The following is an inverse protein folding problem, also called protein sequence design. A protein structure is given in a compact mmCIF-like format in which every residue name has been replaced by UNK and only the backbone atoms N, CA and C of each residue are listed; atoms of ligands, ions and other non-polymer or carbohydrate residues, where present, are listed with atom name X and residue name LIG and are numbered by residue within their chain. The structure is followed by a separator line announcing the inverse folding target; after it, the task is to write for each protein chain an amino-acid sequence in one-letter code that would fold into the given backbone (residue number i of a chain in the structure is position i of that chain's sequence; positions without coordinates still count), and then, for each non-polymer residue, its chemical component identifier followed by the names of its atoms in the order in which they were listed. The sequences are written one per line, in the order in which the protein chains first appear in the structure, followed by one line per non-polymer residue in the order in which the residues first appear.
data_IF_616429156436
#
_entry.id   IF_616429156436
#
_cell.length_a   1.000
_cell.length_b   1.000
_cell.length_c   1.000
_cell.angle_alpha   90.00
_cell.angle_beta   90.00
_cell.angle_gamma   90.00
#
_symmetry.space_group_name_H-M   'P 1'
#
loop_
_entity.id
_entity.type
_entity.pdbx_description
1 polymer ?
#
# COMPACT_ATOMS: atom_id res chain seq x y z
N UNK A 1 -9.01 1.82 -3.07
CA UNK A 1 -9.17 1.00 -4.75
C UNK A 1 -8.09 0.94 -5.12
N UNK A 2 -7.05 0.05 -5.35
CA UNK A 2 -5.82 -0.17 -5.73
C UNK A 2 -5.34 -1.48 -6.58
N UNK A 3 -6.66 -1.39 -7.84
CA UNK A 3 -7.26 -3.02 -8.51
C UNK A 3 -6.06 -2.59 -9.94
N UNK A 4 -6.33 -3.56 -11.18
CA UNK A 4 -5.67 -3.39 -12.13
C UNK A 4 -5.82 -1.79 -12.56
N UNK A 5 -6.82 -1.05 -12.50
CA UNK A 5 -6.90 0.21 -13.25
C UNK A 5 -6.65 1.04 -11.54
N UNK A 6 -5.56 2.08 -11.58
CA UNK A 6 -5.00 2.86 -10.72
C UNK A 6 -5.21 4.56 -11.10
N UNK A 7 -5.49 5.36 -10.04
CA UNK A 7 -5.30 6.98 -10.76
C UNK A 7 -4.89 7.37 -9.02
N UNK A 8 -4.75 8.63 -8.60
CA UNK A 8 -4.13 9.34 -7.28
C UNK A 8 -4.97 9.22 -6.74
N UNK A 9 -6.43 9.56 -6.98
CA UNK A 9 -7.77 9.65 -5.84
C UNK A 9 -7.76 7.93 -4.97
N UNK A 10 -7.93 7.09 -6.31
CA UNK A 10 -8.47 5.42 -5.56
C UNK A 10 -7.02 5.37 -5.09
N UNK A 11 -6.03 5.22 -5.25
CA UNK A 11 -4.66 5.10 -4.84
C UNK A 11 -4.39 6.49 -2.97
N UNK A 12 -5.12 7.63 -3.47
CA UNK A 12 -5.36 8.23 -2.08
C UNK A 12 -6.08 7.62 -1.02
N UNK A 13 -7.58 7.59 -1.37
CA UNK A 13 -8.36 6.74 -0.75
C UNK A 13 -8.14 5.34 -0.46
N UNK A 14 -7.33 4.63 -1.09
CA UNK A 14 -6.60 3.25 -0.58
C UNK A 14 -5.81 3.68 0.59
N UNK A 15 -4.77 4.63 0.72
CA UNK A 15 -3.58 5.01 1.75
C UNK A 15 -4.35 5.27 3.25
N UNK A 16 -5.55 6.09 2.76
CA UNK A 16 -6.56 7.12 4.01
C UNK A 16 -7.31 5.95 4.62
N UNK A 17 -7.70 4.65 4.13
CA UNK A 17 -8.30 3.62 4.50
C UNK A 17 -7.09 2.39 5.26
N UNK A 18 -6.25 2.30 4.95
CA UNK A 18 -4.95 2.00 5.31
C UNK A 18 -4.79 2.54 6.79
N UNK A 19 -4.62 3.61 6.56
CA UNK A 19 -4.18 4.60 8.16
C UNK A 19 -5.05 4.36 8.92
N UNK A 20 -6.49 4.84 8.39
CA UNK A 20 -7.62 4.30 9.83
C UNK A 20 -7.42 3.10 10.55
N UNK A 21 -7.09 1.78 9.51
CA UNK A 21 -7.26 0.41 10.06
C UNK A 21 -6.17 0.17 11.05
N UNK A 22 -5.11 0.94 10.42
CA UNK A 22 -4.16 1.18 11.77
C UNK A 22 -4.28 1.75 12.54
N UNK A 23 -4.94 2.45 12.44
CA UNK A 23 -5.01 3.45 13.94
C UNK A 23 -6.06 2.81 14.90
N UNK A 24 -7.41 1.95 14.15
CA UNK A 24 -7.77 0.77 14.86
C UNK A 24 -7.59 0.02 15.63
N UNK A 25 -6.03 -0.53 15.08
CA UNK A 25 -5.78 -2.26 15.04
C UNK A 25 -4.23 -1.73 16.30
N UNK A 26 -4.58 -2.42 17.12
CA UNK A 26 -3.61 -2.34 18.42
C UNK A 26 -2.97 -4.39 18.84
N UNK A 27 -2.42 -4.53 18.06
CA UNK A 27 -1.98 -5.95 18.49
C UNK A 27 -2.08 -6.34 19.71
N UNK A 28 -1.29 -5.63 20.89
CA UNK A 28 -1.60 -5.88 22.01
C UNK A 28 -2.96 -5.85 22.88
N UNK A 29 -3.91 -5.10 22.08
CA UNK A 29 -5.15 -5.70 22.77
C UNK A 29 -5.97 -6.74 22.10
N UNK A 30 -5.59 -6.79 20.62
CA UNK A 30 -5.97 -8.38 20.19
C UNK A 30 -5.42 -9.51 20.79
N UNK A 31 -4.37 -9.31 21.04
CA UNK A 31 -3.49 -10.69 22.16
C UNK A 31 -4.14 -10.70 23.77
N UNK A 32 -4.55 -9.53 24.13
CA UNK A 32 -5.43 -9.72 25.76
C UNK A 32 -6.69 -10.10 25.44
N UNK A 33 -7.58 -9.41 24.05
CA UNK A 33 -8.84 -10.62 24.17
C UNK A 33 -8.99 -11.91 23.89
N UNK A 34 -7.54 -12.63 23.91
CA UNK A 34 -7.00 -13.38 22.91
C UNK A 34 -7.63 -14.58 21.76
N UNK A 35 -7.34 -13.35 21.14
CA UNK A 35 -6.82 -13.15 19.55
C UNK A 35 -5.61 -14.52 19.36
N UNK A 36 -6.09 -15.19 18.36
CA UNK A 36 -4.59 -16.22 17.77
C UNK A 36 -3.75 -15.07 17.35
N UNK A 37 -2.70 -15.48 18.09
CA UNK A 37 -1.13 -14.54 17.81
C UNK A 37 -0.95 -14.86 16.31
N UNK A 38 -1.03 -15.90 15.53
CA UNK A 38 -1.00 -16.05 13.93
C UNK A 38 -2.13 -14.70 13.04
N UNK A 39 -2.78 -15.18 13.51
CA UNK A 39 -3.72 -13.67 13.24
C UNK A 39 -3.49 -12.33 13.19
N UNK A 40 -3.13 -12.29 15.01
CA UNK A 40 -2.80 -10.88 14.85
C UNK A 40 -1.61 -10.43 14.19
N UNK A 41 -0.40 -11.48 13.72
CA UNK A 41 0.92 -10.99 13.04
C UNK A 41 0.35 -10.58 11.48
N UNK A 42 -0.48 -11.67 11.35
CA UNK A 42 -1.07 -11.78 9.97
C UNK A 42 -1.84 -10.15 9.48
N UNK A 43 -2.55 -9.87 10.19
CA UNK A 43 -3.21 -8.50 10.91
C UNK A 43 -2.40 -7.34 10.82
N UNK A 44 -1.32 -7.36 11.19
CA UNK A 44 -0.33 -6.45 11.23
C UNK A 44 0.47 -6.44 10.24
N UNK A 45 1.41 -7.55 9.40
CA UNK A 45 1.43 -7.62 8.65
C UNK A 45 1.18 -7.14 6.94
N UNK A 46 -0.02 -7.56 6.91
CA UNK A 46 -1.24 -7.64 5.92
C UNK A 46 -1.43 -5.63 6.12
N UNK A 47 -1.45 -4.87 7.06
CA UNK A 47 -1.76 -3.74 6.97
C UNK A 47 -0.42 -2.64 6.89
N UNK A 48 0.81 -3.25 7.48
CA UNK A 48 2.51 -2.56 6.74
C UNK A 48 2.30 -2.87 5.20
N UNK A 49 1.90 -4.25 4.92
CA UNK A 49 2.21 -4.45 3.19
C UNK A 49 1.90 -3.42 2.68
N UNK A 50 0.33 -3.46 2.85
CA UNK A 50 -0.62 -2.78 2.29
C UNK A 50 -0.05 -1.04 2.04
N UNK A 51 0.22 -1.10 2.73
CA UNK A 51 0.98 0.44 3.57
C UNK A 51 1.73 0.80 2.53
N UNK A 52 3.09 0.13 2.74
CA UNK A 52 4.23 0.02 1.73
C UNK A 52 3.68 -0.33 0.19
N UNK A 53 2.66 -1.03 -0.52
CA UNK A 53 2.66 -1.35 -1.45
C UNK A 53 1.82 0.05 -2.20
N UNK A 54 1.18 0.64 -1.58
CA UNK A 54 -0.25 1.82 -1.95
C UNK A 54 0.85 3.13 -2.10
N UNK A 55 1.74 3.11 -0.78
CA UNK A 55 2.97 4.76 -1.15
C UNK A 55 3.30 4.33 -2.03
N UNK A 56 4.38 2.84 -2.38
CA UNK A 56 4.90 2.48 -4.04
C UNK A 56 4.83 3.32 -5.03
N UNK A 57 3.01 2.70 -5.38
CA UNK A 57 2.39 3.09 -6.50
C UNK A 57 2.16 4.67 -6.20
N UNK A 58 1.93 5.36 -5.40
CA UNK A 58 1.31 6.75 -5.46
C UNK A 58 2.69 7.30 -6.15
N UNK A 59 3.91 7.41 -5.33
CA UNK A 59 5.39 7.56 -5.83
C UNK A 59 5.77 7.26 -7.45
N UNK A 60 5.19 6.21 -8.20
CA UNK A 60 5.45 5.57 -9.37
C UNK A 60 4.43 6.27 -10.05
N UNK A 61 4.49 7.42 -10.93
CA UNK A 61 3.75 8.34 -11.32
C UNK A 61 3.87 8.16 -12.98
N UNK A 62 4.21 6.51 -13.67
CA UNK A 62 4.15 6.18 -14.59
C UNK A 62 3.30 4.71 -14.94
N UNK A 63 3.43 4.24 -16.12
CA UNK A 63 2.78 2.30 -16.43
C UNK A 63 3.68 1.43 -17.00
N UNK A 64 3.60 0.76 -16.15
CA UNK A 64 4.70 -0.17 -16.72
C UNK A 64 4.51 -1.77 -15.64
N UNK A 65 4.77 -2.75 -17.12
CA UNK A 65 3.76 -4.66 -16.25
C UNK A 65 2.56 -4.00 -15.96
N UNK A 66 2.56 -4.95 -14.76
CA UNK A 66 1.13 -5.07 -14.08
C UNK A 66 0.59 -3.55 -13.37
N UNK A 67 1.61 -3.15 -13.07
CA UNK A 67 1.12 -1.16 -12.55
C UNK A 67 0.86 -0.23 -13.97
N UNK A 68 -0.37 -0.29 -14.22
CA UNK A 68 -0.98 0.69 -14.54
C UNK A 68 -1.88 1.85 -14.09
N UNK A 69 -1.56 3.16 -14.49
CA UNK A 69 -2.02 4.35 -13.83
C UNK A 69 -3.02 5.32 -14.77
N UNK A 70 -4.05 5.42 -15.05
CA UNK A 70 -5.02 5.98 -15.92
C UNK A 70 -4.57 7.38 -16.11
N UNK A 71 -4.10 7.60 -14.52
CA UNK A 71 -3.28 9.74 -15.02
C UNK A 71 -1.90 9.60 -15.52
N UNK A 72 -1.09 8.55 -15.89
CA UNK A 72 -0.35 8.29 -15.91
C UNK A 72 0.15 7.33 -16.69
N UNK A 73 -0.60 6.95 -18.29
CA UNK A 73 -0.35 6.23 -18.79
C UNK A 73 0.78 5.35 -19.85
N UNK A 74 1.39 6.13 -19.48
CA UNK A 74 3.02 5.77 -20.57
C UNK A 74 3.92 5.71 -19.49
N UNK A 75 5.44 4.62 -19.75
CA UNK A 75 6.51 4.27 -19.56
C UNK A 75 7.21 5.70 -19.35
N UNK A 76 7.45 5.92 -18.01
CA UNK A 76 8.54 7.39 -17.79
C UNK A 76 9.98 6.77 -17.41
N UNK A 77 10.64 6.43 -18.51
CA UNK A 77 12.14 5.77 -18.37
C UNK A 77 13.37 6.10 -17.58
N UNK A 78 13.16 8.32 -18.11
CA UNK A 78 14.00 8.86 -17.33
C UNK A 78 14.00 8.88 -15.48
N UNK A 79 12.52 8.90 -15.47
CA UNK A 79 12.34 9.04 -13.91
C UNK A 79 12.17 7.97 -12.74
N UNK A 80 11.63 7.00 -13.95
CA UNK A 80 11.47 5.65 -12.92
C UNK A 80 12.10 4.16 -13.36
N UNK A 81 13.35 4.52 -14.61
CA UNK A 81 14.09 3.42 -15.29
C UNK A 81 14.64 2.85 -13.96
N UNK A 82 14.85 3.07 -12.60
CA UNK A 82 15.76 2.62 -11.96
C UNK A 82 14.15 1.76 -10.63
N UNK A 83 14.93 0.99 -9.48
CA UNK A 83 13.78 0.50 -8.56
C UNK A 83 13.79 1.40 -7.51
N UNK A 84 12.75 1.62 -7.06
CA UNK A 84 12.54 2.58 -6.01
C UNK A 84 12.75 1.65 -4.39
N UNK A 85 13.42 2.31 -3.70
CA UNK A 85 13.92 1.87 -2.47
C UNK A 85 13.30 3.06 -1.79
N UNK A 86 12.58 2.36 -0.44
CA UNK A 86 12.23 3.26 1.00
C UNK A 86 13.48 3.07 1.85
N UNK A 87 14.54 3.50 1.82
CA UNK A 87 15.02 3.92 3.24
C UNK A 87 14.52 4.00 4.30
N UNK A 88 14.91 2.93 5.48
CA UNK A 88 14.19 3.73 6.92
C UNK A 88 15.24 4.67 7.44
#
# INVERSE_FOLDING_TARGET
QASIIRNEEGLGQALSQLDELSGQFSPAVCLRRGDPPDQVAQARNGLQLGTLIVQAMLRRRESRGAHFRSDYPFVDQERFGQVIIQKK
#
